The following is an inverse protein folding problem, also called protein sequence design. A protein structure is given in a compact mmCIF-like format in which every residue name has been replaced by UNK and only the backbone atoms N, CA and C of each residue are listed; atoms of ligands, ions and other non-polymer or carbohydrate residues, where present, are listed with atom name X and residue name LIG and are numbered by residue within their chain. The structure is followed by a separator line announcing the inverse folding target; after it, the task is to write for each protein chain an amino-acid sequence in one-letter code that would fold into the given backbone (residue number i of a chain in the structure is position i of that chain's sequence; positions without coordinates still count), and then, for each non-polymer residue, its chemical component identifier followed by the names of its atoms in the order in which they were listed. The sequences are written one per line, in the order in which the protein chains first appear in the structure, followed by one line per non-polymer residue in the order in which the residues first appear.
data_IF_362948326840
#
_entry.id   IF_362948326840
#
_cell.length_a   1.000
_cell.length_b   1.000
_cell.length_c   1.000
_cell.angle_alpha   90.00
_cell.angle_beta   90.00
_cell.angle_gamma   90.00
#
_symmetry.space_group_name_H-M   'P 1'
#
loop_
_entity.id
_entity.type
_entity.pdbx_description
1 polymer ?
#
# COMPACT_ATOMS: atom_id res chain seq x y z
N UNK A 1 27.39 -13.43 18.12
CA UNK A 1 27.04 -12.37 18.25
C UNK A 1 28.42 -11.83 18.62
N UNK A 2 28.96 -11.47 19.23
CA UNK A 2 30.00 -11.08 20.49
C UNK A 2 30.53 -10.36 19.18
N UNK A 3 31.44 -10.92 18.76
CA UNK A 3 32.85 -11.33 17.90
C UNK A 3 32.83 -10.30 16.71
N UNK A 4 31.51 -10.51 16.36
CA UNK A 4 31.15 -9.82 14.08
C UNK A 4 30.74 -7.86 14.79
N UNK A 5 30.00 -8.25 15.97
CA UNK A 5 29.48 -6.47 16.03
C UNK A 5 31.00 -5.42 16.66
N UNK A 6 32.13 -6.27 17.19
CA UNK A 6 32.98 -5.68 17.12
C UNK A 6 34.25 -5.31 16.23
N UNK A 7 33.85 -6.59 15.40
CA UNK A 7 34.50 -6.19 13.97
C UNK A 7 33.97 -5.46 12.62
N UNK A 8 32.81 -4.83 13.11
CA UNK A 8 32.07 -3.90 12.12
C UNK A 8 32.46 -2.31 12.45
N UNK A 9 32.43 -2.05 13.77
CA UNK A 9 32.40 -0.99 14.63
C UNK A 9 33.59 0.39 13.68
N UNK A 10 34.70 -0.32 13.19
CA UNK A 10 34.78 0.64 12.73
C UNK A 10 34.88 1.06 11.07
N UNK A 11 33.65 0.63 10.64
CA UNK A 11 32.76 0.53 9.37
C UNK A 11 31.43 1.54 9.79
N UNK A 12 31.43 2.15 10.86
CA UNK A 12 30.00 2.91 11.51
C UNK A 12 30.98 4.09 11.01
N UNK A 13 29.84 4.91 9.89
CA UNK A 13 30.14 6.62 10.17
C UNK A 13 28.72 7.31 10.23
N UNK A 14 29.32 8.59 10.88
CA UNK A 14 27.83 9.10 11.14
C UNK A 14 27.85 9.65 10.01
N UNK A 15 26.24 10.51 9.78
CA UNK A 15 26.21 10.99 8.71
C UNK A 15 24.90 11.86 8.79
N UNK A 16 24.83 13.22 9.38
CA UNK A 16 24.20 14.15 9.35
C UNK A 16 22.58 14.36 8.30
N UNK A 17 22.01 14.80 8.99
CA UNK A 17 20.44 15.08 8.20
C UNK A 17 20.77 16.14 6.66
N UNK A 18 20.07 15.63 5.55
CA UNK A 18 20.56 16.35 4.32
C UNK A 18 21.72 15.89 3.75
N UNK A 19 22.37 14.53 4.49
CA UNK A 19 23.30 13.76 3.65
C UNK A 19 23.28 13.34 2.47
N UNK A 20 23.17 13.61 1.10
CA UNK A 20 22.86 12.65 -0.10
C UNK A 20 24.05 11.82 0.11
N UNK A 21 23.98 10.45 0.17
CA UNK A 21 24.79 9.37 0.05
C UNK A 21 25.38 9.26 -1.55
N UNK A 22 24.33 9.18 -2.43
CA UNK A 22 24.75 8.71 -3.39
C UNK A 22 23.18 9.29 -4.46
N UNK A 23 23.78 9.94 -5.49
CA UNK A 23 22.24 9.48 -6.54
C UNK A 23 21.95 8.71 -7.45
N UNK A 24 20.94 8.52 -8.15
CA UNK A 24 20.15 7.17 -9.24
C UNK A 24 21.54 7.78 -10.09
N UNK A 25 21.96 6.41 -11.19
CA UNK A 25 23.00 6.49 -12.15
C UNK A 25 24.37 6.56 -11.34
N UNK A 26 24.94 7.10 -10.08
CA UNK A 26 26.05 6.99 -9.80
C UNK A 26 26.51 5.53 -9.70
N UNK A 27 27.58 5.19 -9.83
CA UNK A 27 28.60 4.13 -9.67
C UNK A 27 28.73 3.76 -8.19
N UNK A 28 27.82 2.94 -7.91
CA UNK A 28 28.12 2.28 -6.79
C UNK A 28 28.99 1.00 -6.13
N UNK A 29 30.18 0.88 -5.27
CA UNK A 29 30.70 -0.26 -4.75
C UNK A 29 30.52 -0.15 -3.51
N UNK A 30 29.76 0.53 -2.63
CA UNK A 30 29.52 0.54 -0.98
C UNK A 30 28.05 0.14 -1.31
N UNK A 31 27.86 -0.42 0.06
CA UNK A 31 26.24 -0.34 0.40
C UNK A 31 26.14 -0.64 1.92
N UNK A 32 24.92 0.03 2.54
CA UNK A 32 24.55 0.88 3.66
C UNK A 32 23.88 -0.10 4.34
N UNK A 33 24.21 -0.01 5.99
CA UNK A 33 22.90 -0.94 6.48
C UNK A 33 22.78 0.44 7.68
N UNK A 34 21.54 0.60 8.37
CA UNK A 34 21.45 1.31 9.40
C UNK A 34 21.00 1.10 10.30
N UNK A 35 22.45 1.34 11.08
CA UNK A 35 22.36 1.33 13.29
C UNK A 35 21.25 2.13 13.53
N UNK A 36 21.36 3.38 13.34
CA UNK A 36 19.90 4.50 13.70
C UNK A 36 19.76 5.36 13.09
N UNK A 37 18.90 6.01 13.23
CA UNK A 37 18.52 7.30 12.16
C UNK A 37 17.64 7.05 10.26
N UNK A 38 17.34 7.40 10.01
CA UNK A 38 16.72 7.25 8.82
C UNK A 38 16.95 7.85 7.42
N UNK A 39 16.71 7.05 6.35
CA UNK A 39 17.16 7.36 4.98
C UNK A 39 16.13 6.88 4.10
N UNK A 40 16.08 8.20 3.57
CA UNK A 40 15.02 8.37 2.32
C UNK A 40 15.50 7.94 0.73
N UNK A 41 14.84 6.61 0.56
CA UNK A 41 15.28 6.15 -1.10
C UNK A 41 14.50 6.96 -1.91
N UNK A 42 14.92 7.54 -3.10
CA UNK A 42 14.32 8.30 -4.06
C UNK A 42 14.70 8.17 -5.34
N UNK A 43 13.48 8.65 -6.29
CA UNK A 43 13.85 8.32 -7.96
C UNK A 43 13.28 9.70 -8.27
N UNK A 44 13.97 10.27 -9.53
CA UNK A 44 13.47 11.51 -10.18
C UNK A 44 12.69 10.72 -11.59
N UNK A 45 11.47 11.20 -11.59
CA UNK A 45 10.38 10.96 -12.56
C UNK A 45 10.05 12.61 -13.51
N UNK A 46 10.91 12.76 -14.56
CA UNK A 46 10.86 13.96 -14.85
C UNK A 46 11.30 14.94 -14.19
N UNK A 47 10.22 16.19 -13.47
CA UNK A 47 10.79 17.36 -13.14
C UNK A 47 10.36 16.85 -11.23
N UNK A 48 10.02 15.69 -10.95
CA UNK A 48 9.45 15.42 -9.75
C UNK A 48 10.40 14.33 -9.55
N UNK A 49 10.50 14.65 -7.89
CA UNK A 49 11.61 13.56 -6.99
C UNK A 49 10.12 13.20 -6.40
N UNK A 50 10.40 11.25 -6.67
CA UNK A 50 9.35 10.78 -5.94
C UNK A 50 10.05 9.35 -4.88
N UNK A 51 9.76 9.61 -3.62
CA UNK A 51 10.41 8.96 -2.91
C UNK A 51 9.75 7.35 -2.82
N UNK A 52 10.27 6.65 -2.71
CA UNK A 52 9.90 5.22 -3.12
C UNK A 52 9.66 4.29 -1.81
N UNK A 53 11.17 4.99 -0.54
CA UNK A 53 10.52 4.60 0.70
C UNK A 53 11.87 5.11 1.53
N UNK A 54 11.18 5.31 3.06
CA UNK A 54 12.07 5.62 4.26
C UNK A 54 12.56 4.56 4.59
N UNK A 55 13.87 4.26 4.87
CA UNK A 55 14.25 3.16 5.91
C UNK A 55 15.14 3.99 7.24
N UNK A 56 14.67 2.60 7.95
CA UNK A 56 14.92 2.38 9.29
C UNK A 56 16.12 1.94 10.03
N UNK A 57 16.41 1.30 10.95
CA UNK A 57 17.41 0.52 11.97
C UNK A 57 16.87 -0.55 11.72
N UNK A 58 17.97 -1.70 11.13
CA UNK A 58 17.86 -2.92 10.69
C UNK A 58 17.98 -3.14 8.98
N UNK A 59 17.48 -1.54 8.65
CA UNK A 59 17.50 -2.09 7.12
C UNK A 59 19.06 -1.54 6.41
N UNK A 60 18.62 -2.13 4.93
CA UNK A 60 20.24 -1.69 4.69
C UNK A 60 19.63 -1.10 3.10
N UNK A 61 20.60 -0.58 2.24
CA UNK A 61 20.53 -0.21 0.93
C UNK A 61 21.59 0.15 -0.04
N UNK A 62 21.58 0.13 -1.15
CA UNK A 62 22.43 0.19 -2.18
C UNK A 62 23.07 -0.99 -2.56
N UNK A 63 22.81 -2.12 -2.30
CA UNK A 63 23.20 -2.89 -2.88
C UNK A 63 23.00 -3.98 -4.23
N UNK A 64 21.88 -3.16 -4.44
CA UNK A 64 21.97 -3.64 -5.83
C UNK A 64 22.94 -3.16 -6.99
N UNK A 65 23.54 -2.32 -6.84
CA UNK A 65 24.72 -1.95 -7.62
C UNK A 65 25.86 -3.10 -7.60
N UNK A 66 25.57 -3.45 -6.47
CA UNK A 66 26.99 -4.33 -6.01
C UNK A 66 26.49 -5.75 -6.60
N UNK A 67 25.57 -6.31 -6.64
CA UNK A 67 24.96 -7.69 -6.72
C UNK A 67 24.66 -7.82 -8.57
N UNK A 68 24.63 -6.15 -8.98
CA UNK A 68 24.26 -6.72 -10.27
C UNK A 68 25.42 -5.73 -10.88
N UNK A 69 26.16 -5.01 -10.59
CA UNK A 69 27.12 -4.47 -11.17
C UNK A 69 26.45 -3.00 -12.18
N UNK A 70 25.28 -2.84 -11.90
CA UNK A 70 25.28 -1.62 -12.48
C UNK A 70 25.22 -0.46 -11.86
N UNK A 71 25.00 0.57 -12.34
CA UNK A 71 24.43 1.36 -11.65
C UNK A 71 23.64 1.94 -10.36
N UNK A 72 23.10 2.61 -9.49
CA UNK A 72 22.50 2.88 -8.62
C UNK A 72 21.01 3.09 -9.18
N UNK A 73 20.14 2.56 -8.82
CA UNK A 73 18.71 2.23 -9.51
C UNK A 73 18.14 3.39 -8.66
N UNK A 74 18.36 3.97 -7.37
CA UNK A 74 17.50 5.37 -7.07
C UNK A 74 18.59 5.77 -6.40
N UNK A 75 18.24 7.42 -5.77
CA UNK A 75 19.17 8.33 -5.11
C UNK A 75 18.95 8.00 -3.57
N UNK A 76 19.96 8.06 -2.56
CA UNK A 76 20.01 8.11 -1.19
C UNK A 76 20.02 9.25 -0.32
N UNK A 77 19.09 9.82 0.53
CA UNK A 77 19.26 10.86 1.23
C UNK A 77 18.88 10.64 2.86
N UNK A 78 20.35 11.32 3.44
CA UNK A 78 19.95 10.91 5.19
C UNK A 78 18.71 11.75 5.09
N UNK A 79 17.45 11.63 6.49
CA UNK A 79 16.25 12.36 6.51
C UNK A 79 16.38 12.57 7.89
N UNK A 80 16.98 11.83 8.80
CA UNK A 80 17.34 11.70 10.49
C UNK A 80 18.69 11.22 10.69
N UNK A 81 19.57 11.52 10.96
CA UNK A 81 20.76 12.19 11.65
C UNK A 81 21.32 10.68 11.75
N UNK A 82 21.95 9.84 11.22
CA UNK A 82 21.91 8.42 10.72
C UNK A 82 23.93 7.76 11.02
N UNK A 83 23.53 6.37 11.72
CA UNK A 83 24.62 5.64 12.07
C UNK A 83 25.14 5.09 10.76
N UNK A 84 25.79 4.67 9.81
CA UNK A 84 26.00 3.66 9.16
C UNK A 84 26.98 2.81 8.85
N UNK A 85 26.58 1.54 8.94
CA UNK A 85 27.64 0.09 8.64
C UNK A 85 28.17 0.94 6.74
N UNK A 86 28.87 0.81 6.56
CA UNK A 86 29.67 1.08 5.00
C UNK A 86 30.38 -0.71 4.70
N UNK A 87 29.63 -1.10 3.54
CA UNK A 87 29.94 -2.76 3.40
C UNK A 87 30.31 -2.43 1.87
N UNK A 88 31.86 -2.51 1.45
CA UNK A 88 32.29 -2.17 0.16
C UNK A 88 31.57 -3.79 -0.57
N UNK A 89 32.16 -3.30 -1.77
CA UNK A 89 32.03 -4.88 -2.52
C UNK A 89 32.51 -5.70 -2.19
N UNK A 90 33.77 -5.94 -2.29
CA UNK A 90 34.76 -6.64 -1.61
C UNK A 90 34.54 -7.34 -0.42
N UNK A 91 34.18 -6.70 0.56
CA UNK A 91 33.86 -7.28 1.86
C UNK A 91 32.49 -8.06 1.89
N UNK A 92 31.30 -7.27 0.95
CA UNK A 92 30.44 -7.94 0.76
C UNK A 92 30.06 -9.52 0.20
N UNK A 93 30.93 -9.51 -0.61
CA UNK A 93 30.65 -11.65 -1.47
C UNK A 93 31.41 -11.75 -0.05
N UNK A 94 32.77 -11.69 0.59
CA UNK A 94 33.40 -12.39 1.74
C UNK A 94 31.89 -12.94 2.81
N UNK A 95 31.62 -11.66 3.21
CA UNK A 95 30.62 -11.52 4.41
C UNK A 95 29.45 -12.84 3.63
N UNK A 96 29.27 -12.41 2.59
CA UNK A 96 27.80 -13.61 2.55
C UNK A 96 28.28 -14.88 2.02
N UNK A 97 29.48 -15.19 1.77
CA UNK A 97 30.15 -16.72 1.21
C UNK A 97 30.38 -17.37 2.82
N UNK A 98 31.10 -16.29 3.59
CA UNK A 98 31.40 -17.06 5.11
C UNK A 98 30.47 -17.07 6.04
N UNK A 99 28.93 -16.18 5.65
CA UNK A 99 28.04 -16.25 6.45
C UNK A 99 26.48 -16.41 5.89
N UNK A 100 26.56 -17.91 6.03
CA UNK A 100 25.27 -18.16 5.35
C UNK A 100 23.81 -17.24 6.45
N UNK A 101 23.67 -17.16 7.39
CA UNK A 101 22.72 -16.39 7.78
C UNK A 101 22.26 -14.92 7.61
N UNK A 102 23.33 -14.13 7.11
CA UNK A 102 23.58 -13.25 6.66
C UNK A 102 23.14 -12.76 5.05
N UNK A 103 23.32 -14.30 4.32
CA UNK A 103 22.44 -14.61 3.13
C UNK A 103 21.15 -13.97 3.46
N UNK A 104 20.26 -15.09 4.16
CA UNK A 104 19.42 -15.53 4.63
C UNK A 104 18.74 -14.29 4.82
N UNK A 105 19.28 -13.20 5.68
CA UNK A 105 18.30 -12.33 6.30
C UNK A 105 18.32 -11.24 5.27
N UNK A 106 19.57 -11.29 4.27
CA UNK A 106 18.98 -10.29 3.12
C UNK A 106 17.81 -10.76 2.03
N UNK A 107 18.17 -11.95 1.96
CA UNK A 107 17.17 -12.88 1.03
C UNK A 107 15.35 -12.53 1.59
N UNK A 108 15.18 -12.93 3.21
CA UNK A 108 14.33 -12.35 4.04
C UNK A 108 13.89 -10.98 3.72
N UNK A 109 14.41 -10.12 3.33
CA UNK A 109 14.39 -8.60 3.38
C UNK A 109 14.27 -7.85 1.99
N UNK A 110 14.73 -8.83 1.04
CA UNK A 110 14.87 -8.79 -0.35
C UNK A 110 12.74 -8.82 -0.52
N UNK A 111 12.75 -10.10 -0.40
CA UNK A 111 11.40 -11.19 -0.36
C UNK A 111 10.41 -9.98 -0.13
N UNK A 112 11.05 -9.80 1.49
CA UNK A 112 9.59 -8.31 1.89
C UNK A 112 9.34 -6.94 0.88
N UNK A 113 10.60 -6.68 0.61
CA UNK A 113 10.37 -5.73 -0.52
C UNK A 113 9.70 -5.73 -1.69
N UNK A 114 10.21 -6.86 -2.60
CA UNK A 114 9.30 -7.51 -3.33
C UNK A 114 7.81 -7.25 -3.08
N UNK A 115 7.39 -7.97 -1.85
CA UNK A 115 5.83 -8.14 -2.05
C UNK A 115 5.17 -6.87 -1.59
N UNK A 116 6.17 -5.86 -0.83
CA UNK A 116 5.35 -4.16 -1.01
C UNK A 116 5.49 -3.77 -2.21
N UNK A 117 6.62 -3.99 -3.27
CA UNK A 117 6.41 -3.08 -4.57
C UNK A 117 5.18 -3.97 -5.48
N UNK A 118 4.90 -5.01 -5.28
CA UNK A 118 3.79 -5.98 -5.67
C UNK A 118 2.57 -5.49 -5.24
N UNK A 119 2.51 -5.16 -3.60
CA UNK A 119 1.05 -4.46 -3.29
C UNK A 119 0.85 -3.06 -3.75
N UNK A 120 1.80 -2.32 -3.83
CA UNK A 120 2.02 -0.61 -4.77
C UNK A 120 1.64 -1.17 -6.20
N UNK A 121 2.25 -1.43 -6.74
CA UNK A 121 1.98 -1.87 -8.09
C UNK A 121 0.32 -2.40 -8.32
N UNK A 122 -0.15 -3.76 -7.57
CA UNK A 122 -1.54 -4.03 -7.70
C UNK A 122 -2.62 -2.62 -7.06
N UNK A 123 -1.94 -1.91 -6.15
CA UNK A 123 -3.00 -0.78 -6.19
C UNK A 123 -2.86 0.35 -7.07
N UNK A 124 -1.49 0.46 -7.67
CA UNK A 124 -1.74 1.26 -8.86
C UNK A 124 -2.30 1.00 -9.98
N UNK A 125 -2.44 -0.33 -10.30
CA UNK A 125 -3.06 -1.38 -11.54
C UNK A 125 -4.60 -1.52 -11.11
N UNK A 126 -4.71 -1.36 -9.88
CA UNK A 126 -6.22 -1.36 -9.86
C UNK A 126 -6.65 -0.64 -10.67
N UNK A 127 -7.99 -1.10 -11.76
CA UNK A 127 -8.25 -0.30 -12.77
C UNK A 127 -9.81 0.41 -11.61
N UNK A 128 -10.17 0.46 -10.86
CA UNK A 128 -10.97 0.94 -9.63
C UNK A 128 -10.02 2.16 -8.76
N UNK A 129 -10.71 3.29 -9.40
CA UNK A 129 -10.20 4.64 -8.55
C UNK A 129 -10.33 4.45 -7.28
N UNK A 130 -11.56 3.76 -6.83
CA UNK A 130 -12.33 3.75 -5.41
C UNK A 130 -10.71 2.55 -4.48
N UNK A 131 -10.26 1.44 -5.32
CA UNK A 131 -9.43 0.71 -4.31
C UNK A 131 -7.61 1.68 -4.29
N UNK A 132 -7.67 2.47 -5.37
CA UNK A 132 -6.65 3.90 -5.53
C UNK A 132 -6.90 4.64 -4.46
N UNK A 133 -8.05 4.82 -3.99
CA UNK A 133 -7.98 6.19 -2.91
C UNK A 133 -7.69 5.49 -1.78
N UNK A 134 -8.23 4.21 -1.25
CA UNK A 134 -8.40 3.02 -0.39
C UNK A 134 -6.77 3.04 0.15
N UNK A 135 -5.99 2.70 -0.90
CA UNK A 135 -4.48 2.50 -1.06
C UNK A 135 -3.90 3.87 -0.15
N UNK A 136 -4.35 4.80 -1.04
CA UNK A 136 -3.83 5.99 -0.49
C UNK A 136 -3.87 6.45 0.78
N UNK A 137 -5.65 6.20 1.29
CA UNK A 137 -6.12 6.33 2.84
C UNK A 137 -4.67 5.93 4.04
N UNK A 138 -5.00 4.28 3.28
CA UNK A 138 -4.34 3.39 4.35
C UNK A 138 -2.76 3.79 4.52
N UNK A 139 -1.83 4.30 3.52
CA UNK A 139 -0.64 5.06 3.38
C UNK A 139 -0.67 6.33 4.70
N UNK A 140 -1.58 6.78 4.51
CA UNK A 140 -1.53 8.19 5.11
C UNK A 140 -1.99 8.07 6.81
N UNK A 141 -2.62 7.08 7.28
CA UNK A 141 -3.27 6.44 8.41
C UNK A 141 -2.55 5.86 9.25
N UNK A 142 -2.03 6.45 10.49
CA UNK A 142 -1.33 6.24 11.62
C UNK A 142 -1.73 4.85 12.04
N UNK A 143 -1.36 4.94 13.76
CA UNK A 143 -1.01 3.75 14.17
C UNK A 143 -2.88 3.46 14.73
N UNK A 144 -3.05 1.80 14.64
CA UNK A 144 -4.56 1.51 15.53
C UNK A 144 -4.48 2.00 16.67
N UNK A 145 -6.08 2.43 17.18
CA UNK A 145 -6.54 2.41 18.20
C UNK A 145 -7.00 1.34 19.00
N UNK A 146 -7.99 1.13 20.02
CA UNK A 146 -8.17 0.76 20.61
C UNK A 146 -9.39 -0.29 20.17
N UNK A 147 -10.20 0.60 19.10
CA UNK A 147 -11.10 -0.31 18.24
C UNK A 147 -10.50 -0.48 16.08
N UNK A 148 -9.32 -0.59 16.46
CA UNK A 148 -8.58 -0.89 15.04
C UNK A 148 -8.29 0.23 14.28
N UNK A 149 -9.09 1.52 14.38
CA UNK A 149 -8.94 2.94 13.92
C UNK A 149 -8.19 3.15 13.58
N UNK A 150 -7.51 3.99 12.33
CA UNK A 150 -6.29 4.23 12.05
C UNK A 150 -6.66 6.46 12.02
N UNK A 151 -6.41 6.89 13.08
CA UNK A 151 -6.40 8.02 12.63
C UNK A 151 -5.58 8.78 11.54
N UNK A 152 -6.37 9.59 10.28
CA UNK A 152 -5.68 10.16 9.84
C UNK A 152 -5.32 12.06 9.96
N UNK A 153 -4.27 12.37 9.13
CA UNK A 153 -3.77 13.62 9.37
C UNK A 153 -5.22 15.00 9.40
N UNK A 154 -4.94 16.01 10.21
CA UNK A 154 -5.88 16.84 10.59
C UNK A 154 -6.30 17.91 9.31
N UNK A 155 -5.44 18.22 8.26
CA UNK A 155 -6.08 18.82 7.20
C UNK A 155 -6.39 17.79 6.28
N UNK A 156 -6.62 16.67 5.96
CA UNK A 156 -7.23 15.94 5.45
C UNK A 156 -8.66 15.71 5.10
N UNK A 157 -8.74 16.53 3.85
CA UNK A 157 -10.17 16.02 3.25
C UNK A 157 -10.36 14.75 2.40
N UNK A 158 -11.49 14.07 2.77
CA UNK A 158 -11.99 12.87 2.02
C UNK A 158 -11.70 13.27 0.61
N UNK A 159 -12.65 14.87 0.44
CA UNK A 159 -13.28 14.60 -1.28
C UNK A 159 -12.26 14.67 -1.61
N UNK A 160 -10.79 15.50 -1.27
CA UNK A 160 -9.82 16.50 -2.38
C UNK A 160 -8.93 15.33 -1.92
N UNK A 161 -8.71 14.07 -1.34
CA UNK A 161 -8.07 13.12 -1.51
C UNK A 161 -8.75 12.04 -2.46
N UNK A 162 -10.12 11.82 -3.17
CA UNK A 162 -10.37 11.52 -4.22
C UNK A 162 -9.82 11.83 -5.30
N UNK A 163 -9.56 13.31 -5.78
CA UNK A 163 -9.36 13.60 -6.65
C UNK A 163 -7.99 13.68 -6.83
N UNK A 164 -7.30 13.23 -5.77
CA UNK A 164 -6.02 13.66 -6.28
C UNK A 164 -5.48 11.82 -6.89
N UNK A 165 -6.58 10.93 -6.51
CA UNK A 165 -5.95 9.61 -6.86
C UNK A 165 -6.69 9.05 -8.83
N UNK A 166 -7.57 10.69 -8.90
CA UNK A 166 -7.64 11.10 -10.62
C UNK A 166 -8.95 10.49 -10.74
N UNK A 167 -9.58 10.74 -9.62
CA UNK A 167 -11.38 10.55 -9.91
C UNK A 167 -11.96 12.06 -10.14
N UNK A 168 -12.79 12.19 -10.61
CA UNK A 168 -13.95 13.08 -11.44
C UNK A 168 -14.90 13.84 -10.17
N UNK A 169 -15.28 14.72 -10.69
CA UNK A 169 -16.18 15.33 -8.76
C UNK A 169 -17.04 14.45 -8.83
N UNK A 170 -17.86 13.90 -9.58
CA UNK A 170 -18.96 12.66 -9.32
C UNK A 170 -18.78 11.76 -8.88
N UNK A 171 -17.79 11.01 -9.39
CA UNK A 171 -16.65 9.83 -8.75
C UNK A 171 -16.42 9.97 -7.57
N UNK A 172 -15.48 11.39 -7.10
CA UNK A 172 -15.18 11.34 -5.80
C UNK A 172 -16.24 11.39 -4.45
N UNK A 173 -17.45 12.10 -5.01
CA UNK A 173 -18.19 12.39 -4.26
C UNK A 173 -19.34 10.90 -4.00
N UNK A 174 -19.08 9.56 -4.84
CA UNK A 174 -19.63 8.49 -5.25
C UNK A 174 -18.85 7.84 -4.17
N UNK A 175 -17.56 7.68 -4.63
CA UNK A 175 -16.23 7.02 -3.83
C UNK A 175 -16.35 7.56 -2.04
N UNK A 176 -16.29 8.46 -2.15
CA UNK A 176 -16.43 9.15 -0.43
C UNK A 176 -17.53 8.74 0.65
N UNK A 177 -18.48 8.56 -0.32
CA UNK A 177 -20.54 8.03 0.07
C UNK A 177 -20.44 6.55 0.42
N UNK A 178 -19.19 5.94 -0.46
CA UNK A 178 -19.35 4.31 -0.10
C UNK A 178 -18.53 4.23 1.42
N UNK A 179 -17.51 4.91 1.16
CA UNK A 179 -16.35 5.06 2.36
C UNK A 179 -16.97 5.25 3.48
N UNK A 180 -17.66 6.37 4.10
CA UNK A 180 -18.44 6.85 5.03
C UNK A 180 -19.65 5.65 5.26
N UNK A 181 -20.21 5.48 4.71
CA UNK A 181 -21.69 4.38 4.89
C UNK A 181 -20.93 3.23 5.34
N UNK A 182 -19.74 2.65 4.91
CA UNK A 182 -19.38 1.29 5.29
C UNK A 182 -18.62 1.15 6.20
N UNK A 183 -17.98 2.54 6.50
CA UNK A 183 -16.94 2.69 7.77
C UNK A 183 -15.94 2.64 7.53
N UNK A 184 -15.36 2.49 6.01
CA UNK A 184 -13.69 2.61 5.80
C UNK A 184 -13.23 3.91 5.99
N UNK A 185 -14.09 4.98 6.05
CA UNK A 185 -13.88 6.38 6.63
C UNK A 185 -14.76 6.77 7.56
N UNK A 186 -14.36 6.97 8.98
CA UNK A 186 -15.26 7.62 9.86
C UNK A 186 -14.54 9.18 10.33
N UNK A 187 -16.01 9.32 10.87
CA UNK A 187 -15.76 11.59 11.21
C UNK A 187 -15.42 10.84 12.95
N UNK A 188 -14.20 11.54 13.11
CA UNK A 188 -14.09 11.47 14.82
C UNK A 188 -14.83 12.98 14.88
N UNK A 189 -15.16 13.37 16.48
CA UNK A 189 -15.63 14.45 17.22
C UNK A 189 -15.24 15.51 17.15
N UNK A 190 -13.70 15.72 16.56
CA UNK A 190 -12.50 17.03 16.41
C UNK A 190 -12.64 17.30 15.27
N UNK A 191 -13.69 16.72 13.75
CA UNK A 191 -13.64 17.22 12.50
C UNK A 191 -12.42 16.82 11.67
N UNK A 192 -11.97 15.48 12.94
CA UNK A 192 -10.70 14.51 11.94
C UNK A 192 -11.51 13.62 11.21
N UNK A 193 -11.09 12.82 10.55
CA UNK A 193 -11.03 11.28 10.14
C UNK A 193 -10.55 10.16 10.30
N UNK A 194 -11.20 9.05 10.54
CA UNK A 194 -9.95 7.74 10.82
C UNK A 194 -10.69 6.78 10.01
N UNK A 195 -9.05 6.06 9.32
CA UNK A 195 -9.50 5.03 8.31
C UNK A 195 -10.31 3.55 9.18
N UNK A 196 -11.18 2.67 8.46
CA UNK A 196 -11.82 1.80 9.62
C UNK A 196 -10.93 0.70 9.84
N UNK A 197 -11.15 -0.61 10.93
CA UNK A 197 -10.63 -1.37 10.61
C UNK A 197 -9.92 -2.01 9.67
N UNK A 198 -8.36 -2.75 10.11
CA UNK A 198 -8.21 -3.24 9.01
C UNK A 198 -9.03 -4.78 7.85
N UNK A 199 -9.65 -5.42 8.90
CA UNK A 199 -10.31 -6.15 8.04
C UNK A 199 -11.01 -5.82 7.10
N UNK A 200 -12.14 -4.91 7.38
CA UNK A 200 -13.02 -3.78 6.24
C UNK A 200 -11.95 -3.42 5.67
N UNK A 201 -11.16 -2.98 5.62
CA UNK A 201 -10.35 -2.89 4.31
C UNK A 201 -9.78 -3.81 3.24
N UNK A 202 -9.31 -4.70 3.91
CA UNK A 202 -9.28 -6.20 3.30
C UNK A 202 -10.68 -6.99 2.57
N UNK A 203 -11.77 -6.60 3.55
CA UNK A 203 -12.99 -6.91 2.55
C UNK A 203 -13.20 -6.12 1.51
N UNK A 204 -12.97 -4.85 1.58
CA UNK A 204 -13.10 -3.65 0.66
C UNK A 204 -12.60 -4.13 -0.72
N UNK A 205 -11.23 -4.40 -0.33
CA UNK A 205 -9.83 -4.44 -1.77
C UNK A 205 -10.29 -5.82 -2.44
N UNK A 206 -10.78 -7.17 -1.62
CA UNK A 206 -11.05 -8.33 -2.27
C UNK A 206 -12.61 -7.96 -3.04
N UNK A 207 -13.37 -6.91 -2.27
CA UNK A 207 -14.95 -6.70 -3.18
C UNK A 207 -14.38 -6.04 -4.76
N UNK A 208 -13.43 -5.10 -4.38
CA UNK A 208 -13.13 -4.38 -5.88
C UNK A 208 -12.62 -5.78 -7.04
N UNK A 209 -11.51 -6.59 -6.23
CA UNK A 209 -10.78 -7.48 -6.62
C UNK A 209 -11.82 -8.59 -7.47
N UNK A 210 -12.87 -8.66 -7.22
CA UNK A 210 -13.66 -9.93 -7.62
C UNK A 210 -15.20 -8.81 -8.19
N UNK A 211 -15.18 -8.04 -7.90
CA UNK A 211 -16.29 -6.67 -9.24
C UNK A 211 -15.73 -7.19 -10.47
N UNK A 212 -14.63 -6.64 -11.08
CA UNK A 212 -13.87 -7.15 -12.13
C UNK A 212 -14.31 -8.63 -12.73
N UNK A 213 -14.55 -9.62 -11.88
CA UNK A 213 -14.74 -10.99 -12.68
C UNK A 213 -16.36 -11.38 -12.70
N UNK A 214 -17.08 -10.56 -11.62
CA UNK A 214 -18.27 -11.28 -11.55
C UNK A 214 -19.32 -9.63 -12.19
N UNK A 215 -18.90 -8.80 -12.20
CA UNK A 215 -19.84 -7.87 -12.93
C UNK A 215 -19.24 -6.47 -13.35
N UNK A 216 -19.33 -7.62 -15.00
CA UNK A 216 -18.44 -6.50 -16.14
C UNK A 216 -18.94 -5.16 -16.51
N UNK A 217 -20.33 -5.02 -16.29
CA UNK A 217 -21.37 -3.90 -16.44
C UNK A 217 -21.25 -2.82 -15.19
N UNK A 218 -21.52 -1.84 -15.26
CA UNK A 218 -21.92 -0.99 -14.22
C UNK A 218 -23.55 -1.16 -14.17
N UNK A 219 -24.00 -0.24 -13.52
CA UNK A 219 -25.19 0.11 -13.32
C UNK A 219 -25.93 0.89 -13.93
N UNK A 220 -25.26 2.12 -14.82
CA UNK A 220 -25.55 2.71 -15.83
C UNK A 220 -25.67 2.36 -16.82
N UNK A 221 -24.78 1.31 -17.07
CA UNK A 221 -24.88 0.12 -18.47
C UNK A 221 -26.01 -0.25 -18.64
N UNK A 222 -26.00 -1.38 -17.37
CA UNK A 222 -26.95 -1.84 -17.16
C UNK A 222 -28.44 -1.63 -17.22
N UNK A 223 -28.99 -0.21 -16.62
CA UNK A 223 -29.86 0.65 -16.86
C UNK A 223 -30.03 1.06 -18.42
N UNK A 224 -29.58 1.29 -19.23
CA UNK A 224 -29.25 1.69 -20.43
C UNK A 224 -29.77 0.81 -21.23
N UNK A 225 -29.04 -0.85 -21.70
CA UNK A 225 -28.99 -1.96 -21.97
C UNK A 225 -30.69 -2.70 -21.91
N UNK A 226 -31.21 -2.18 -20.80
CA UNK A 226 -32.35 -3.06 -19.79
C UNK A 226 -33.93 -1.93 -20.25
N UNK A 227 -33.03 -0.47 -21.07
CA UNK A 227 -34.14 0.62 -21.19
C UNK A 227 -35.02 0.92 -19.70
N UNK A 228 -34.48 1.07 -19.24
CA UNK A 228 -34.53 1.50 -17.28
C UNK A 228 -33.72 2.74 -17.29
N UNK A 229 -35.06 3.45 -16.24
CA UNK A 229 -34.05 4.76 -15.44
C UNK A 229 -33.05 3.96 -14.46
N UNK A 230 -32.29 4.71 -13.87
CA UNK A 230 -31.03 3.69 -13.13
C UNK A 230 -32.13 3.60 -11.59
N UNK A 231 -33.12 4.55 -11.36
CA UNK A 231 -33.32 4.09 -9.93
C UNK A 231 -34.22 3.14 -9.74
N UNK A 232 -35.02 2.75 -11.21
CA UNK A 232 -35.82 1.36 -11.21
C UNK A 232 -34.46 0.52 -11.50
N UNK A 233 -33.53 0.73 -12.15
CA UNK A 233 -32.20 -0.42 -12.24
C UNK A 233 -31.86 -0.85 -10.58
N UNK A 234 -31.49 0.26 -9.91
CA UNK A 234 -30.75 -0.35 -9.24
C UNK A 234 -32.02 -0.78 -8.20
N UNK A 235 -33.00 -0.82 -7.71
CA UNK A 235 -34.17 -1.14 -7.03
C UNK A 235 -34.45 -2.85 -7.41
N UNK A 236 -34.21 -3.01 -9.24
CA UNK A 236 -34.28 -4.41 -9.29
C UNK A 236 -33.24 -4.91 -9.01
N UNK A 237 -31.91 -4.46 -9.50
CA UNK A 237 -30.67 -5.23 -8.72
C UNK A 237 -30.17 -5.34 -7.31
N UNK A 238 -31.09 -4.63 -6.09
CA UNK A 238 -31.23 -4.62 -5.24
C UNK A 238 -31.98 -5.81 -4.42
N UNK A 239 -33.32 -5.99 -5.08
CA UNK A 239 -33.95 -7.01 -4.59
C UNK A 239 -33.51 -8.65 -5.14
N UNK A 240 -32.84 -8.55 -6.33
CA UNK A 240 -32.20 -9.61 -7.59
C UNK A 240 -30.79 -10.31 -6.11
N UNK A 241 -30.25 -9.32 -6.00
CA UNK A 241 -29.08 -9.52 -4.88
C UNK A 241 -29.62 -10.10 -3.42
N UNK A 242 -30.52 -9.65 -2.97
CA UNK A 242 -31.28 -9.66 -1.62
C UNK A 242 -31.84 -11.27 -1.60
N UNK A 243 -32.89 -11.65 -3.05
CA UNK A 243 -33.00 -12.99 -3.69
C UNK A 243 -32.20 -13.88 -3.66
N UNK A 244 -31.43 -13.86 -4.35
CA UNK A 244 -30.06 -14.69 -4.52
C UNK A 244 -29.35 -15.03 -3.06
N UNK A 245 -29.29 -14.07 -2.35
CA UNK A 245 -28.49 -14.21 -0.82
C UNK A 245 -29.52 -15.19 0.47
N UNK A 246 -31.06 -14.78 0.21
CA UNK A 246 -31.67 -15.90 0.67
C UNK A 246 -31.66 -16.87 0.09
N UNK A 247 -31.64 -17.33 -0.68
CA UNK A 247 -31.41 -18.87 -1.61
C UNK A 247 -30.38 -19.47 -1.58
N UNK A 248 -29.03 -18.75 -0.85
CA UNK A 248 -28.42 -19.66 -0.70
C UNK A 248 -27.64 -19.79 1.22
N UNK A 249 -28.67 -18.65 1.56
CA UNK A 249 -29.18 -19.11 3.32
C UNK A 249 -29.30 -20.37 3.81
N UNK A 250 -30.30 -20.94 2.29
CA UNK A 250 -30.78 -22.16 2.98
C UNK A 250 -30.16 -23.45 2.64
N UNK A 251 -29.04 -23.38 1.72
CA UNK A 251 -27.97 -24.25 0.67
C UNK A 251 -27.07 -24.46 1.75
N UNK A 252 -26.49 -26.08 2.39
CA UNK A 252 -25.64 -26.14 3.37
C UNK A 252 -24.62 -26.45 2.50
N UNK A 253 -24.03 -25.87 1.23
CA UNK A 253 -22.74 -25.57 0.82
C UNK A 253 -22.31 -24.86 0.63
N UNK A 254 -20.90 -24.73 1.66
CA UNK A 254 -20.37 -23.34 2.13
C UNK A 254 -19.49 -22.75 1.22
N UNK A 255 -19.68 -21.92 1.36
CA UNK A 255 -18.20 -20.52 0.75
C UNK A 255 -17.75 -20.68 -0.70
N UNK A 256 -18.75 -20.78 -1.49
CA UNK A 256 -18.32 -20.67 -3.24
C UNK A 256 -17.95 -18.77 -3.19
N UNK A 257 -16.87 -18.49 -4.02
CA UNK A 257 -16.29 -17.09 -4.25
C UNK A 257 -17.77 -16.20 -4.82
N UNK A 258 -18.80 -16.74 -5.33
CA UNK A 258 -19.46 -15.98 -5.76
C UNK A 258 -20.69 -15.45 -4.26
N UNK A 259 -21.06 -16.30 -3.53
CA UNK A 259 -21.16 -16.17 -2.95
C UNK A 259 -20.71 -14.85 -1.24
N UNK A 260 -19.30 -15.00 -1.79
CA UNK A 260 -18.60 -13.90 -0.62
C UNK A 260 -18.89 -12.68 -1.51
N UNK A 261 -18.66 -12.78 -3.03
CA UNK A 261 -18.67 -11.79 -3.56
C UNK A 261 -20.26 -10.88 -3.30
N UNK A 262 -21.43 -11.64 -3.48
CA UNK A 262 -22.76 -11.09 -2.99
C UNK A 262 -23.05 -10.40 -1.92
N UNK A 263 -22.58 -10.77 -0.76
CA UNK A 263 -22.22 -10.57 0.44
C UNK A 263 -21.52 -9.24 0.86
N UNK A 264 -20.40 -9.23 -0.05
CA UNK A 264 -19.69 -8.01 -0.34
C UNK A 264 -20.15 -6.85 -0.75
N UNK A 265 -20.60 -7.15 -2.27
CA UNK A 265 -21.49 -6.28 -2.94
C UNK A 265 -23.06 -5.42 -2.11
N UNK A 266 -23.43 -6.08 -1.27
CA UNK A 266 -24.26 -6.43 -0.67
C UNK A 266 -23.82 -5.02 0.29
N UNK A 267 -22.91 -5.23 1.12
CA UNK A 267 -22.11 -4.11 2.06
C UNK A 267 -21.41 -3.24 1.86
N UNK A 268 -21.14 -2.89 0.34
CA UNK A 268 -20.70 -1.75 -0.28
C UNK A 268 -21.11 -1.02 -1.28
N UNK A 269 -22.08 -1.43 -1.82
CA UNK A 269 -22.73 -1.05 -2.99
C UNK A 269 -24.05 -0.76 -2.74
N UNK A 270 -25.11 -1.50 -1.86
CA UNK A 270 -26.44 -1.70 -1.31
C UNK A 270 -26.58 -1.65 0.61
N UNK A 271 -25.29 -1.37 1.14
CA UNK A 271 -25.69 -1.14 2.26
C UNK A 271 -26.77 -0.26 2.70
N UNK A 272 -27.91 -1.14 3.21
CA UNK A 272 -29.32 -0.15 3.51
C UNK A 272 -29.65 1.52 3.80
N UNK A 273 -30.21 2.18 3.51
CA UNK A 273 -30.03 3.84 3.99
C UNK A 273 -31.88 3.44 4.70
#
# INVERSE_FOLDING_TARGET
MSEMVSSVEHLVRRHPSGTVLFREGDRGQTMYVIRSGRVNISKRIGDSEITLAVLGPGEFFGEMALLEGLPRSAGATVVEEALLIEVEQGAFATVVRRNSEIAVRLMRRLSSRLREADRQIQALMSRSGAARALSLVRNLAGAPDAQGRRALPDDLNPHALMRRVGLTGDEALRVERVFARSGLLVPLESGRWALGPEQLVKDFLLYVEMQEQYDPINLHQLAELAGLDERDAAQIACRVLHARLAERRGSQDGSDAYGTYLALKQRFEYAEG
#
